data_IF_338086198220
#
_entry.id   IF_338086198220
#
_cell.length_a   1.000
_cell.length_b   1.000
_cell.length_c   1.000
_cell.angle_alpha   90.00
_cell.angle_beta   90.00
_cell.angle_gamma   90.00
#
_symmetry.space_group_name_H-M   'P 1'
#
loop_
_entity.id
_entity.type
_entity.pdbx_description
1 polymer ?
#
# COMPACT_ATOMS: atom_id res chain seq x y z
N UNK A 1 28.33 -7.65 -59.54
CA UNK A 1 28.70 -6.70 -59.50
C UNK A 1 27.78 -6.24 -58.12
N UNK A 2 28.21 -5.63 -57.78
CA UNK A 2 28.15 -5.01 -56.13
C UNK A 2 26.89 -4.97 -55.43
N UNK A 3 26.49 -4.87 -54.29
CA UNK A 3 26.91 -3.69 -53.48
C UNK A 3 25.92 -4.50 -52.06
N UNK A 4 27.40 -4.30 -51.00
CA UNK A 4 27.17 -4.43 -49.62
C UNK A 4 25.93 -3.38 -48.93
N UNK A 5 25.35 -3.68 -48.10
CA UNK A 5 24.67 -2.81 -46.62
C UNK A 5 24.80 -3.39 -45.68
N UNK A 6 25.63 -3.58 -45.05
CA UNK A 6 25.79 -4.05 -43.39
C UNK A 6 25.44 -2.99 -42.55
N UNK A 7 24.25 -2.97 -42.20
CA UNK A 7 23.49 -1.43 -41.21
C UNK A 7 23.47 -2.32 -40.01
N UNK A 8 24.63 -1.98 -39.15
CA UNK A 8 24.91 -2.46 -37.62
C UNK A 8 23.56 -2.27 -36.54
N UNK A 9 22.66 -2.79 -36.54
CA UNK A 9 22.01 -2.96 -35.47
C UNK A 9 23.41 -2.74 -33.90
N UNK A 10 23.67 -1.70 -33.55
CA UNK A 10 24.62 -1.25 -32.82
C UNK A 10 23.24 -2.02 -31.45
N UNK A 11 23.77 -2.76 -30.50
CA UNK A 11 23.50 -3.51 -29.63
C UNK A 11 23.19 -2.30 -28.49
N UNK A 12 21.63 -2.01 -27.91
CA UNK A 12 20.89 -1.11 -27.38
C UNK A 12 22.02 -1.48 -26.06
N UNK A 13 23.20 -0.63 -25.61
CA UNK A 13 23.80 -0.84 -24.57
C UNK A 13 22.87 -0.89 -23.29
N UNK A 14 23.14 -2.49 -22.35
CA UNK A 14 22.37 -1.89 -21.49
C UNK A 14 22.20 -1.34 -21.00
N UNK A 15 21.16 -0.03 -20.50
CA UNK A 15 21.65 1.16 -19.95
C UNK A 15 21.87 0.99 -18.14
N UNK A 16 22.99 1.34 -18.22
CA UNK A 16 23.79 1.05 -16.72
C UNK A 16 22.82 0.98 -15.63
N UNK A 17 22.77 0.25 -14.74
CA UNK A 17 21.43 -0.03 -13.41
C UNK A 17 21.93 1.71 -12.88
N UNK A 18 20.88 2.20 -12.81
CA UNK A 18 20.66 3.49 -12.01
C UNK A 18 20.53 3.03 -10.36
N UNK A 19 21.12 3.49 -9.58
CA UNK A 19 21.20 3.28 -8.50
C UNK A 19 19.41 3.12 -7.76
N UNK A 20 19.05 2.19 -7.27
CA UNK A 20 17.50 2.22 -7.13
C UNK A 20 17.22 3.28 -6.16
N UNK A 21 17.82 3.10 -4.79
CA UNK A 21 17.90 4.39 -3.66
C UNK A 21 17.98 5.64 -4.47
N UNK A 22 18.67 6.07 -5.21
CA UNK A 22 18.79 7.24 -5.96
C UNK A 22 17.59 7.37 -6.79
N UNK A 23 17.35 6.71 -7.20
CA UNK A 23 15.61 6.60 -8.40
C UNK A 23 14.73 6.94 -7.33
N UNK A 24 14.91 6.53 -6.32
CA UNK A 24 13.62 6.43 -5.20
C UNK A 24 13.76 8.13 -4.89
N UNK A 25 15.05 8.23 -4.15
CA UNK A 25 15.16 9.53 -3.52
C UNK A 25 14.54 10.79 -4.65
N UNK A 26 14.86 11.05 -5.82
CA UNK A 26 14.24 11.71 -6.69
C UNK A 26 12.71 11.53 -7.31
N UNK A 27 12.36 10.08 -6.89
CA UNK A 27 10.73 10.19 -7.40
C UNK A 27 10.46 11.01 -5.78
N UNK A 28 10.66 10.87 -4.78
CA UNK A 28 10.29 11.18 -3.29
C UNK A 28 10.60 12.77 -3.22
N UNK A 29 11.25 13.08 -3.96
CA UNK A 29 12.17 14.89 -4.45
C UNK A 29 10.70 15.47 -5.56
N UNK A 30 10.33 15.10 -6.14
CA UNK A 30 9.22 15.43 -6.98
C UNK A 30 7.71 14.89 -7.01
N UNK A 31 7.75 14.10 -5.84
CA UNK A 31 6.25 13.65 -5.31
C UNK A 31 5.69 14.76 -4.41
N UNK A 32 4.19 15.10 -4.70
CA UNK A 32 4.04 15.95 -3.90
C UNK A 32 2.73 14.94 -3.59
N UNK A 33 2.08 14.92 -2.12
CA UNK A 33 1.14 14.64 -1.68
C UNK A 33 0.07 15.87 -1.71
N UNK A 34 -0.98 15.17 -2.74
CA UNK A 34 -1.86 15.90 -3.00
C UNK A 34 -3.88 15.80 -2.21
N UNK A 35 -4.07 14.40 -1.94
CA UNK A 35 -4.96 14.30 -1.49
C UNK A 35 -5.17 12.97 -0.76
N UNK A 36 -5.78 12.73 0.41
CA UNK A 36 -5.83 11.36 0.97
C UNK A 36 -7.53 11.15 1.73
N UNK A 37 -7.55 10.47 1.13
CA UNK A 37 -9.45 10.29 1.11
C UNK A 37 -9.58 8.80 1.35
N UNK A 38 -10.41 7.95 2.06
CA UNK A 38 -10.96 6.92 2.48
C UNK A 38 -12.35 6.97 1.30
N UNK A 39 -12.13 5.76 0.55
CA UNK A 39 -12.78 4.95 0.21
C UNK A 39 -14.31 4.21 0.50
N UNK A 40 -13.77 3.46 1.18
CA UNK A 40 -14.73 1.94 1.64
C UNK A 40 -14.50 2.52 3.29
N UNK A 41 -15.62 2.40 3.82
CA UNK A 41 -15.70 1.97 5.43
C UNK A 41 -16.51 1.05 5.58
N UNK A 42 -16.14 -0.52 6.32
CA UNK A 42 -17.60 -1.20 6.45
C UNK A 42 -17.02 -1.96 7.60
N UNK A 43 -17.83 -2.11 9.22
CA UNK A 43 -17.55 -2.69 10.20
C UNK A 43 -18.33 -3.51 10.44
N UNK A 44 -18.65 -5.05 11.11
CA UNK A 44 -19.77 -5.57 10.98
C UNK A 44 -19.24 -6.73 12.85
N UNK A 45 -20.27 -6.13 13.29
CA UNK A 45 -20.03 -7.60 14.73
C UNK A 45 -20.79 -8.60 13.91
N UNK A 46 -20.14 -9.98 14.10
CA UNK A 46 -20.79 -11.42 13.61
C UNK A 46 -21.34 -11.81 15.20
N UNK A 47 -20.76 -11.38 15.80
CA UNK A 47 -21.40 -12.49 17.27
C UNK A 47 -22.62 -11.29 17.88
N UNK A 48 -23.38 -12.54 18.80
CA UNK A 48 -24.41 -11.83 19.31
C UNK A 48 -24.30 -11.33 20.55
N UNK A 49 -23.28 -11.96 21.15
CA UNK A 49 -23.04 -11.77 22.36
C UNK A 49 -21.54 -10.94 22.78
N UNK A 50 -21.42 -10.48 23.87
CA UNK A 50 -20.03 -9.99 24.00
C UNK A 50 -19.22 -10.76 24.50
N UNK A 51 -17.53 -10.94 22.84
CA UNK A 51 -16.63 -11.57 23.04
C UNK A 51 -15.67 -11.08 23.10
N UNK A 52 -14.78 -11.57 23.81
CA UNK A 52 -13.55 -11.00 23.78
C UNK A 52 -12.63 -11.09 22.54
N UNK A 53 -11.54 -10.45 22.23
CA UNK A 53 -11.36 -10.93 20.75
C UNK A 53 -9.72 -10.89 21.33
N UNK A 54 -9.30 -11.94 20.98
CA UNK A 54 -7.94 -12.39 21.68
C UNK A 54 -6.96 -12.01 20.06
N UNK A 55 -7.07 -11.88 18.84
CA UNK A 55 -5.90 -11.47 17.85
C UNK A 55 -6.58 -10.63 16.26
N UNK A 56 -5.52 -10.20 16.18
CA UNK A 56 -5.97 -8.73 15.12
C UNK A 56 -5.03 -9.77 13.33
N UNK A 57 -5.38 -9.91 12.65
CA UNK A 57 -5.17 -10.56 11.62
C UNK A 57 -5.16 -9.67 10.42
N UNK A 58 -4.20 -8.36 10.64
CA UNK A 58 -4.44 -7.17 9.41
C UNK A 58 -3.68 -7.53 8.46
N UNK A 59 -4.61 -7.86 7.36
CA UNK A 59 -4.21 -8.04 5.96
C UNK A 59 -4.41 -6.35 5.21
N UNK A 60 -3.12 -6.09 4.92
CA UNK A 60 -2.90 -5.21 3.82
C UNK A 60 -2.38 -5.20 2.65
N UNK A 61 -3.40 -4.71 1.47
CA UNK A 61 -2.93 -5.30 -0.14
C UNK A 61 -3.12 -3.43 -0.88
N UNK A 62 -2.08 -3.47 -1.77
CA UNK A 62 -2.12 -2.40 -2.35
C UNK A 62 -2.47 -2.14 -3.72
N UNK A 63 -2.90 -1.36 -4.45
CA UNK A 63 -3.16 -1.30 -6.14
C UNK A 63 -2.97 0.56 -6.37
N UNK A 64 -1.72 0.89 -7.56
CA UNK A 64 -2.20 1.85 -7.89
C UNK A 64 -2.72 2.12 -9.25
N UNK A 65 -2.55 3.63 -9.68
CA UNK A 65 -2.88 3.80 -11.16
C UNK A 65 -2.54 5.06 -11.56
N UNK A 66 -1.72 5.47 -12.70
CA UNK A 66 -1.16 6.31 -13.46
C UNK A 66 -2.56 7.53 -13.71
N UNK A 67 -1.84 8.53 -13.11
CA UNK A 67 -2.84 9.96 -13.86
C UNK A 67 -2.15 10.75 -14.65
N UNK A 68 -2.77 11.64 -15.68
CA UNK A 68 -1.94 12.60 -15.98
C UNK A 68 -0.97 13.21 -15.55
N UNK A 69 -1.02 13.75 -14.33
CA UNK A 69 0.11 14.54 -13.43
C UNK A 69 0.81 14.05 -12.56
N UNK A 70 0.23 12.66 -12.69
CA UNK A 70 0.66 11.97 -10.99
C UNK A 70 -0.10 10.58 -11.04
N UNK A 71 -0.41 10.15 -9.94
CA UNK A 71 -0.28 8.70 -9.69
C UNK A 71 -1.57 8.02 -8.10
N UNK A 72 -1.86 7.77 -8.67
CA UNK A 72 -2.96 7.35 -6.88
C UNK A 72 -2.31 5.77 -6.44
N UNK A 73 -2.40 6.02 -5.37
CA UNK A 73 -2.05 4.24 -4.24
C UNK A 73 -3.42 4.23 -3.91
N UNK A 74 -4.09 3.15 -3.59
CA UNK A 74 -5.30 2.31 -2.92
C UNK A 74 -4.45 1.62 -1.70
N UNK A 75 -5.00 1.83 -0.80
CA UNK A 75 -4.24 0.97 0.52
C UNK A 75 -6.01 0.02 0.68
N UNK A 76 -6.15 -1.15 0.68
CA UNK A 76 -7.22 -1.34 1.30
C UNK A 76 -6.74 -2.65 2.67
N UNK A 77 -7.35 -2.67 3.45
CA UNK A 77 -7.34 -2.98 4.61
C UNK A 77 -8.45 -3.88 5.29
N UNK A 78 -8.26 -5.15 5.21
CA UNK A 78 -8.91 -6.48 6.29
C UNK A 78 -8.21 -6.69 7.25
N UNK A 79 -9.19 -6.74 8.68
CA UNK A 79 -9.05 -6.97 9.90
C UNK A 79 -10.50 -7.89 10.23
N UNK A 80 -10.03 -9.20 9.55
CA UNK A 80 -10.65 -10.04 10.60
C UNK A 80 -10.39 -10.68 11.74
N UNK A 81 -11.20 -10.51 12.91
CA UNK A 81 -11.27 -10.74 14.36
C UNK A 81 -11.48 -12.01 14.57
N UNK A 82 -10.83 -12.89 14.81
CA UNK A 82 -11.43 -14.37 15.33
C UNK A 82 -11.84 -14.36 16.97
N UNK A 83 -12.47 -15.29 17.47
CA UNK A 83 -12.34 -15.53 19.06
C UNK A 83 -11.65 -16.30 19.73
N UNK A 84 -11.05 -15.94 21.14
CA UNK A 84 -9.87 -17.26 21.67
C UNK A 84 -10.61 -18.65 21.33
N UNK A 85 -9.36 -19.18 20.95
CA UNK A 85 -9.72 -21.08 20.96
C UNK A 85 -10.10 -21.08 20.01
N UNK A 86 -11.43 -20.08 18.82
CA UNK A 86 -11.92 -21.25 17.59
C UNK A 86 -11.56 -19.95 16.46
N UNK A 87 -11.82 -20.44 15.93
CA UNK A 87 -11.00 -20.63 13.82
C UNK A 87 -12.48 -19.37 13.60
N UNK A 88 -13.84 -18.59 14.78
CA UNK A 88 -14.63 -18.36 14.21
C UNK A 88 -14.39 -16.91 14.33
N UNK A 89 -14.85 -16.30 13.44
CA UNK A 89 -15.19 -14.89 12.87
C UNK A 89 -15.90 -14.15 13.88
N UNK A 90 -15.53 -13.42 14.68
CA UNK A 90 -16.66 -12.72 15.73
C UNK A 90 -17.17 -11.05 15.27
N UNK A 91 -16.20 -10.61 14.04
CA UNK A 91 -15.90 -9.36 13.67
C UNK A 91 -15.35 -9.14 11.94
N UNK A 92 -15.59 -8.04 11.29
CA UNK A 92 -14.92 -7.77 10.11
C UNK A 92 -15.17 -6.45 9.96
N UNK A 93 -13.79 -6.11 10.09
CA UNK A 93 -13.32 -4.63 9.87
C UNK A 93 -12.53 -4.36 8.40
N UNK A 94 -13.27 -3.94 7.55
CA UNK A 94 -12.58 -3.25 6.07
C UNK A 94 -12.69 -1.97 5.68
N UNK A 95 -11.40 -1.34 4.82
CA UNK A 95 -11.38 0.07 5.10
C UNK A 95 -10.34 0.65 4.02
N UNK A 96 -10.65 1.32 2.90
CA UNK A 96 -10.04 1.66 1.46
C UNK A 96 -9.21 3.19 1.76
N UNK A 97 -8.11 3.16 2.02
CA UNK A 97 -7.19 4.38 1.70
C UNK A 97 -7.25 4.67 0.74
N UNK A 98 -6.90 5.92 -0.48
CA UNK A 98 -6.42 6.72 -1.30
C UNK A 98 -5.48 7.90 -1.27
N UNK A 99 -4.28 8.02 -1.32
CA UNK A 99 -3.33 8.53 -1.36
C UNK A 99 -3.25 8.98 -3.04
N UNK A 100 -2.84 10.20 -2.91
CA UNK A 100 -3.22 11.06 -4.62
C UNK A 100 -1.92 11.87 -4.63
N UNK A 101 -0.91 11.54 -5.48
CA UNK A 101 0.30 12.44 -5.36
C UNK A 101 0.41 13.32 -7.17
N UNK A 102 1.16 14.19 -6.87
CA UNK A 102 1.25 14.53 -8.33
C UNK A 102 2.79 14.95 -8.60
N UNK A 103 2.78 15.17 -9.58
CA UNK A 103 4.70 14.75 -10.17
C UNK A 103 5.11 16.17 -10.93
N UNK A 104 5.63 16.65 -10.06
CA UNK A 104 6.39 18.39 -10.64
C UNK A 104 6.61 18.49 -11.94
N UNK A 105 7.51 17.12 -11.97
CA UNK A 105 8.29 17.28 -13.63
C UNK A 105 8.80 15.80 -13.34
N UNK A 106 9.16 15.80 -14.72
CA UNK A 106 10.05 14.25 -15.39
C UNK A 106 9.25 13.21 -15.85
N UNK A 107 9.74 11.81 -16.39
CA UNK A 107 8.34 10.88 -16.75
C UNK A 107 8.08 10.09 -15.43
N UNK A 108 6.99 9.28 -16.32
CA UNK A 108 6.50 8.32 -15.12
C UNK A 108 7.49 7.02 -14.57
N UNK A 109 7.20 7.32 -12.97
CA UNK A 109 7.97 5.96 -12.34
C UNK A 109 7.50 4.88 -13.25
N UNK A 110 9.01 4.10 -13.13
CA UNK A 110 8.95 2.52 -13.81
C UNK A 110 7.73 1.82 -12.36
N UNK A 111 7.09 0.86 -13.11
CA UNK A 111 6.19 0.31 -11.87
C UNK A 111 6.92 -0.21 -10.60
N UNK A 112 8.47 -0.84 -10.77
CA UNK A 112 9.01 -1.37 -9.73
C UNK A 112 9.92 -0.11 -8.77
N UNK A 113 9.89 0.71 -9.56
CA UNK A 113 10.36 1.55 -8.39
C UNK A 113 9.06 3.08 -7.78
N UNK A 114 8.13 2.51 -8.32
CA UNK A 114 6.74 2.94 -7.97
C UNK A 114 6.24 1.87 -6.41
N UNK A 115 7.05 0.74 -6.77
CA UNK A 115 6.83 -0.22 -5.89
C UNK A 115 7.92 -0.15 -4.37
N UNK A 116 8.51 0.31 -4.81
CA UNK A 116 9.44 0.79 -3.57
C UNK A 116 8.99 1.97 -3.26
N UNK A 117 8.52 3.07 -3.82
CA UNK A 117 7.63 4.32 -3.12
C UNK A 117 6.54 4.05 -2.30
N UNK A 118 5.58 2.78 -2.67
CA UNK A 118 4.73 2.21 -1.97
C UNK A 118 5.00 2.14 -0.58
N UNK A 119 6.06 0.87 -0.40
CA UNK A 119 5.97 0.54 0.62
C UNK A 119 7.40 1.04 1.35
N UNK A 120 7.81 1.99 1.24
CA UNK A 120 9.10 2.54 1.95
C UNK A 120 8.52 4.20 1.98
N UNK A 121 7.41 4.72 1.61
CA UNK A 121 7.28 6.41 1.63
C UNK A 121 5.65 6.40 2.11
N UNK A 122 4.96 6.07 1.13
CA UNK A 122 3.06 6.30 0.94
C UNK A 122 2.56 5.48 2.01
N UNK A 123 2.89 4.52 2.25
CA UNK A 123 2.96 3.96 3.59
C UNK A 123 2.68 4.33 4.79
N UNK A 124 3.50 5.06 5.07
CA UNK A 124 4.12 5.77 6.38
C UNK A 124 3.07 6.95 5.87
N UNK A 125 2.78 7.63 5.18
CA UNK A 125 1.88 8.90 5.03
C UNK A 125 0.39 7.94 5.21
N UNK A 126 -0.30 7.28 4.44
CA UNK A 126 -1.65 6.40 5.13
C UNK A 126 -1.76 5.97 6.39
N UNK A 127 -0.64 5.49 6.82
CA UNK A 127 -1.28 4.48 8.06
C UNK A 127 -1.75 5.14 9.64
N UNK A 128 -1.56 6.57 9.47
CA UNK A 128 -1.98 7.22 10.76
C UNK A 128 -3.85 7.34 10.16
N UNK A 129 -3.79 7.41 8.95
CA UNK A 129 -5.61 7.05 8.70
C UNK A 129 -6.03 5.71 8.84
N UNK A 130 -5.03 4.89 8.58
CA UNK A 130 -5.36 3.34 8.82
C UNK A 130 -5.78 3.27 10.16
N UNK A 131 -4.98 3.51 11.12
CA UNK A 131 -4.86 3.67 12.46
C UNK A 131 -6.33 4.05 13.40
N UNK A 132 -6.43 5.38 12.54
CA UNK A 132 -7.72 6.02 13.02
C UNK A 132 -9.06 5.24 12.43
N UNK A 133 -8.80 4.80 11.70
CA UNK A 133 -10.21 3.67 11.04
C UNK A 133 -9.91 2.98 11.32
N UNK A 134 -9.42 1.93 12.01
CA UNK A 134 -9.87 0.67 12.37
C UNK A 134 -9.74 1.11 14.51
N UNK A 135 -9.63 2.21 14.45
CA UNK A 135 -10.03 2.62 16.21
C UNK A 135 -11.67 2.98 15.82
N UNK A 136 -11.83 3.72 15.14
CA UNK A 136 -13.00 4.44 15.12
C UNK A 136 -14.00 3.54 14.94
N UNK A 137 -13.59 2.47 13.76
CA UNK A 137 -14.76 1.60 13.33
C UNK A 137 -14.81 0.36 14.52
N UNK A 138 -14.37 0.15 15.21
CA UNK A 138 -14.01 -1.03 16.18
C UNK A 138 -14.72 -0.57 17.16
N UNK A 139 -14.85 0.83 17.56
CA UNK A 139 -15.35 1.15 18.77
C UNK A 139 -16.90 1.44 18.35
N UNK A 140 -17.45 1.90 16.86
CA UNK A 140 -18.73 1.93 16.64
C UNK A 140 -19.73 0.68 16.59
N UNK A 141 -18.83 -0.40 16.09
CA UNK A 141 -19.29 -1.93 15.92
C UNK A 141 -19.55 -2.43 17.97
N UNK A 142 -18.95 -1.55 19.00
CA UNK A 142 -19.27 -2.45 20.14
C UNK A 142 -17.76 -2.98 20.55
N UNK A 143 -17.05 -3.23 19.74
CA UNK A 143 -15.67 -3.39 20.45
C UNK A 143 -14.99 -2.68 21.11
N UNK A 144 -13.51 -3.35 21.85
CA UNK A 144 -12.42 -2.46 22.53
C UNK A 144 -11.52 -2.15 21.14
N UNK A 145 -11.32 -0.74 21.62
CA UNK A 145 -10.75 0.09 20.85
C UNK A 145 -9.53 -0.21 19.82
N UNK A 146 -9.42 -0.81 18.40
CA UNK A 146 -8.31 -1.69 18.32
C UNK A 146 -7.10 -0.50 17.88
N UNK A 147 -5.64 -0.63 18.73
CA UNK A 147 -4.53 0.16 18.73
C UNK A 147 -3.49 -0.03 18.56
N UNK A 148 -3.43 0.35 16.43
CA UNK A 148 -2.09 -0.47 16.23
C UNK A 148 -1.25 0.40 16.34
N UNK A 149 0.19 -0.10 16.58
CA UNK A 149 1.24 0.02 17.50
C UNK A 149 2.14 1.20 16.45
N UNK A 150 3.30 0.85 16.68
CA UNK A 150 4.05 1.99 16.03
C UNK A 150 4.88 0.95 14.56
N UNK A 151 4.92 1.98 13.47
CA UNK A 151 5.90 1.45 12.30
C UNK A 151 7.09 2.01 12.27
N UNK A 152 7.92 0.79 11.85
CA UNK A 152 9.03 1.08 12.09
C UNK A 152 9.82 0.79 10.58
N UNK A 153 10.63 1.77 10.23
CA UNK A 153 11.47 1.41 9.06
C UNK A 153 12.28 -0.10 9.30
N UNK A 154 11.94 -0.86 8.51
CA UNK A 154 12.77 -2.05 8.10
C UNK A 154 14.00 -1.98 7.04
N UNK A 155 14.79 -3.01 6.62
CA UNK A 155 15.68 -2.55 5.65
C UNK A 155 15.11 -2.98 4.32
N UNK A 156 13.98 -2.71 4.12
CA UNK A 156 13.44 -2.60 2.57
C UNK A 156 11.97 -2.94 2.60
N UNK A 157 10.79 -2.92 3.51
CA UNK A 157 9.85 -2.44 3.90
C UNK A 157 9.59 -2.22 5.23
N UNK A 158 8.06 -1.12 5.62
CA UNK A 158 7.77 -1.11 6.73
C UNK A 158 7.71 -2.21 7.80
N UNK A 159 8.62 -2.62 8.65
CA UNK A 159 7.97 -3.56 10.17
C UNK A 159 7.10 -2.96 10.87
N UNK A 160 5.99 -3.48 11.11
CA UNK A 160 4.72 -3.68 11.88
C UNK A 160 5.28 -3.73 13.31
N UNK A 161 4.91 -3.45 15.02
CA UNK A 161 4.90 -4.35 15.70
C UNK A 161 3.67 -5.38 16.10
N UNK A 162 3.03 -5.85 14.96
CA UNK A 162 2.01 -6.86 14.77
C UNK A 162 2.54 -7.55 13.70
N UNK A 163 2.44 -9.05 13.58
CA UNK A 163 3.06 -10.20 12.50
C UNK A 163 1.47 -9.59 11.88
N UNK A 164 2.18 -8.99 10.61
CA UNK A 164 1.17 -8.99 8.99
C UNK A 164 1.84 -9.76 7.90
N UNK A 165 1.50 -10.77 7.16
CA UNK A 165 1.91 -11.48 5.75
C UNK A 165 1.28 -10.30 5.20
N UNK A 166 2.31 -9.28 4.44
CA UNK A 166 2.44 -8.50 3.20
C UNK A 166 1.98 -9.48 2.16
N UNK A 167 1.16 -9.61 1.38
CA UNK A 167 0.71 -10.37 -0.02
C UNK A 167 0.16 -9.02 -1.40
N UNK A 168 1.51 -8.82 -1.70
CA UNK A 168 1.39 -7.81 -3.02
C UNK A 168 1.10 -8.75 -4.12
N UNK A 169 -0.38 -8.35 -4.60
CA UNK A 169 -0.82 -8.38 -5.65
C UNK A 169 -1.03 -7.57 -6.61
N UNK A 170 -0.06 -7.09 -7.14
CA UNK A 170 0.00 -5.53 -8.18
C UNK A 170 -1.38 -5.81 -9.03
N UNK A 171 -2.12 -5.76 -8.67
CA UNK A 171 -4.09 -5.45 -10.06
C UNK A 171 -3.56 -4.21 -10.23
N UNK A 172 -3.53 -3.91 -11.63
CA UNK A 172 -4.02 -2.71 -12.32
C UNK A 172 -5.55 -2.75 -11.95
N UNK A 173 -5.92 -1.27 -10.99
CA UNK A 173 -7.11 -0.96 -11.40
C UNK A 173 -7.90 -1.18 -12.72
N UNK A 174 -8.75 -1.52 -13.26
CA UNK A 174 -9.33 -1.69 -14.61
C UNK A 174 -10.40 -0.59 -14.40
N UNK A 175 -10.31 0.42 -15.61
CA UNK A 175 -11.12 1.53 -15.44
C UNK A 175 -12.70 0.97 -16.36
#
# INVERSE_FOLDING_TARGET
MSRTVQEGMDPLEPNLSRDPDEALKELVARADLTDIRVTKWHAELLADEPIEVSELDLKVWTAFRYRASGFDIKYGVEAPLVSPGSDEEVASIQMDVVASFSLTEGERPERELLGSFMDQVAFFVVMPFIREGLHSLSTRIGLEPITLGLLHQGKGAPATAWTSKHQFQGVPLKR
#
